data_IF_511584798518
#
_entry.id   IF_511584798518
#
_cell.length_a   1.000
_cell.length_b   1.000
_cell.length_c   1.000
_cell.angle_alpha   90.00
_cell.angle_beta   90.00
_cell.angle_gamma   90.00
#
_symmetry.space_group_name_H-M   'P 1'
#
loop_
_entity.id
_entity.type
_entity.pdbx_description
1 polymer ?
#
# COMPACT_ATOMS: atom_id res chain seq x y z
N UNK A 1 11.96 15.94 4.01
CA UNK A 1 11.39 16.43 4.87
C UNK A 1 10.28 15.56 6.27
N UNK A 2 11.23 14.88 6.58
CA UNK A 2 11.07 14.00 7.85
C UNK A 2 11.33 14.73 8.91
N UNK A 3 10.40 14.58 9.97
CA UNK A 3 9.80 15.49 11.16
C UNK A 3 10.90 14.93 12.35
N UNK A 4 12.10 15.28 12.32
CA UNK A 4 13.16 14.82 13.13
C UNK A 4 13.66 15.97 13.94
N UNK A 5 12.64 17.12 14.16
CA UNK A 5 12.74 18.79 15.09
C UNK A 5 11.36 18.45 15.63
N UNK A 6 11.73 18.47 17.14
CA UNK A 6 10.88 18.32 18.49
C UNK A 6 10.69 16.81 18.87
N UNK A 7 11.13 16.71 18.98
CA UNK A 7 10.70 14.96 20.21
C UNK A 7 11.89 15.02 20.94
N UNK A 8 12.04 15.70 22.27
CA UNK A 8 12.97 15.97 23.84
C UNK A 8 13.00 14.22 24.09
N UNK A 9 13.51 13.06 23.58
CA UNK A 9 13.58 11.84 24.32
C UNK A 9 14.46 11.99 25.31
N UNK A 10 14.00 12.94 26.14
CA UNK A 10 14.30 13.23 27.53
C UNK A 10 14.96 11.53 28.32
N UNK A 11 16.26 11.24 27.77
CA UNK A 11 16.83 10.49 28.23
C UNK A 11 17.35 11.29 29.54
N UNK A 12 16.64 11.33 30.93
CA UNK A 12 16.68 11.94 32.26
C UNK A 12 17.32 11.20 32.87
N UNK A 13 19.05 11.02 32.54
CA UNK A 13 20.21 10.44 33.59
C UNK A 13 21.29 11.61 32.35
N UNK A 14 21.40 12.96 31.89
CA UNK A 14 22.68 13.30 32.19
C UNK A 14 22.88 14.52 32.89
N UNK A 15 23.06 14.37 34.15
CA UNK A 15 24.31 15.08 35.44
C UNK A 15 25.15 15.51 34.60
N UNK A 16 25.13 17.17 33.78
CA UNK A 16 26.33 17.70 33.74
C UNK A 16 27.46 18.04 34.33
N UNK A 17 28.08 17.10 35.36
CA UNK A 17 28.83 17.75 35.90
C UNK A 17 29.66 16.45 36.85
N UNK A 18 29.73 15.33 35.95
CA UNK A 18 30.21 14.23 36.26
C UNK A 18 31.41 14.09 34.67
N UNK A 19 32.77 13.93 35.31
CA UNK A 19 33.90 13.53 34.25
C UNK A 19 33.35 12.10 33.84
N UNK A 20 32.70 11.54 32.92
CA UNK A 20 32.40 10.39 32.63
C UNK A 20 33.50 9.86 31.74
N UNK A 21 33.89 8.93 32.68
CA UNK A 21 35.54 8.13 32.23
C UNK A 21 35.16 8.07 30.92
N UNK A 22 36.59 7.43 30.15
CA UNK A 22 37.19 7.77 29.31
C UNK A 22 36.68 6.76 28.33
N UNK A 23 36.56 5.08 29.01
CA UNK A 23 35.88 3.66 28.50
C UNK A 23 34.44 3.76 28.28
N UNK A 24 33.89 4.48 29.16
CA UNK A 24 32.34 4.85 28.83
C UNK A 24 32.31 5.41 27.89
N UNK A 25 32.71 6.85 27.29
CA UNK A 25 32.46 8.00 26.15
C UNK A 25 33.41 6.54 24.67
N UNK A 26 34.10 6.07 25.36
CA UNK A 26 34.57 5.17 23.97
C UNK A 26 33.61 4.06 23.48
N UNK A 27 32.77 3.44 24.94
CA UNK A 27 31.80 2.29 24.67
C UNK A 27 30.00 3.10 24.03
N UNK A 28 30.20 4.13 24.56
CA UNK A 28 29.23 5.05 23.72
C UNK A 28 29.23 5.65 22.26
N UNK A 29 30.36 5.94 22.20
CA UNK A 29 31.21 6.13 20.63
C UNK A 29 30.97 5.04 19.26
N UNK A 30 31.52 3.73 19.81
CA UNK A 30 31.22 2.42 19.08
C UNK A 30 29.33 2.33 18.62
N UNK A 31 28.66 1.88 19.99
CA UNK A 31 27.33 1.97 20.15
C UNK A 31 26.94 2.79 18.96
N UNK A 32 27.24 4.01 18.98
CA UNK A 32 26.53 5.48 18.09
C UNK A 32 26.90 4.74 16.53
N UNK A 33 28.26 4.56 16.19
CA UNK A 33 28.77 4.09 15.17
C UNK A 33 28.11 3.02 14.31
N UNK A 34 27.97 2.12 15.34
CA UNK A 34 27.10 0.90 15.16
C UNK A 34 25.53 1.09 14.66
N UNK A 35 24.81 2.02 15.44
CA UNK A 35 23.44 2.52 14.87
C UNK A 35 23.60 3.54 13.74
N UNK A 36 24.58 3.93 13.45
CA UNK A 36 24.51 5.03 12.61
C UNK A 36 24.88 3.68 10.97
N UNK A 37 25.78 2.29 10.88
CA UNK A 37 25.88 1.36 10.01
C UNK A 37 24.58 0.90 9.75
N UNK A 38 23.72 0.49 10.84
CA UNK A 38 22.24 0.00 10.46
C UNK A 38 21.39 0.93 9.93
N UNK A 39 21.43 2.39 10.24
CA UNK A 39 20.79 3.29 9.99
C UNK A 39 20.87 3.23 8.23
N UNK A 40 21.91 3.33 7.70
CA UNK A 40 22.75 3.40 7.04
C UNK A 40 22.28 1.88 5.51
N UNK A 41 22.48 1.04 6.23
CA UNK A 41 22.18 -0.60 5.75
C UNK A 41 20.61 -0.09 5.61
N UNK A 42 19.89 -0.02 6.38
CA UNK A 42 18.02 0.10 6.12
C UNK A 42 17.78 1.44 5.56
N UNK A 43 18.22 2.41 5.34
CA UNK A 43 17.75 3.68 4.94
C UNK A 43 17.79 3.93 3.38
N UNK A 44 19.25 3.19 2.95
CA UNK A 44 19.64 3.07 1.61
C UNK A 44 19.32 2.27 0.54
N UNK A 45 18.61 1.06 0.97
CA UNK A 45 17.85 0.25 0.17
C UNK A 45 16.31 0.70 0.51
N UNK A 46 15.55 0.94 1.10
CA UNK A 46 14.56 1.55 1.53
C UNK A 46 14.03 2.56 0.47
N UNK A 47 15.16 4.02 0.38
CA UNK A 47 15.14 4.62 -0.53
C UNK A 47 14.77 4.72 -1.80
N UNK A 48 16.37 3.54 -2.47
CA UNK A 48 16.00 3.03 -3.07
C UNK A 48 14.98 2.53 -3.94
N UNK A 49 14.61 1.62 -3.41
CA UNK A 49 13.31 0.34 -3.93
C UNK A 49 12.06 1.04 -3.69
N UNK A 50 11.89 2.24 -2.57
CA UNK A 50 10.34 2.32 -2.22
C UNK A 50 10.46 3.97 -2.09
N UNK A 51 11.55 4.71 -2.17
CA UNK A 51 11.31 6.56 -2.08
C UNK A 51 9.89 6.84 -1.63
N UNK A 52 10.06 7.53 -0.39
CA UNK A 52 8.58 8.02 -0.10
C UNK A 52 8.56 9.27 -0.69
N UNK A 53 9.87 10.21 -1.11
CA UNK A 53 9.74 11.80 -2.23
C UNK A 53 8.96 11.26 -3.31
N UNK A 54 9.41 9.72 -4.63
CA UNK A 54 8.40 9.42 -5.52
C UNK A 54 7.17 9.13 -5.53
N UNK A 55 6.82 8.39 -4.19
CA UNK A 55 5.29 7.96 -4.05
C UNK A 55 4.64 9.57 -3.65
N UNK A 56 4.78 10.46 -3.11
CA UNK A 56 4.27 11.23 -2.85
C UNK A 56 4.41 12.52 -3.93
N UNK A 57 5.06 12.20 -4.92
CA UNK A 57 5.12 13.64 -5.98
C UNK A 57 4.31 12.30 -7.02
N UNK A 58 4.28 10.99 -6.91
CA UNK A 58 2.76 10.15 -7.60
C UNK A 58 1.38 10.88 -7.07
N UNK A 59 1.58 10.85 -5.90
CA UNK A 59 0.27 10.96 -5.22
C UNK A 59 -0.11 12.74 -5.50
N UNK A 60 0.18 13.20 -5.34
CA UNK A 60 -0.05 14.77 -5.45
C UNK A 60 0.14 15.80 -6.98
N UNK A 61 0.32 14.59 -7.91
CA UNK A 61 0.48 15.16 -9.41
C UNK A 61 -1.26 15.50 -9.43
N UNK A 62 -1.74 16.13 -10.22
CA UNK A 62 -3.24 16.32 -10.79
C UNK A 62 -3.06 15.24 -11.41
N UNK A 63 -4.35 14.40 -11.37
CA UNK A 63 -4.67 13.37 -11.90
C UNK A 63 -6.05 13.59 -13.07
N UNK A 64 -7.31 14.57 -12.90
CA UNK A 64 -7.89 15.15 -13.65
C UNK A 64 -8.03 17.03 -13.50
N UNK A 65 -8.75 17.11 -14.52
CA UNK A 65 -8.84 18.61 -14.45
C UNK A 65 -10.31 18.85 -15.42
N UNK A 66 -11.37 19.91 -15.34
CA UNK A 66 -12.09 20.38 -15.71
C UNK A 66 -11.92 20.76 -16.89
N UNK A 67 -13.12 20.61 -18.22
CA UNK A 67 -13.14 20.39 -19.59
C UNK A 67 -13.08 22.12 -19.73
N UNK A 68 -13.78 22.69 -18.94
CA UNK A 68 -14.13 24.18 -19.62
C UNK A 68 -14.10 25.03 -17.99
N UNK A 69 -15.34 24.63 -17.05
CA UNK A 69 -15.38 25.06 -16.06
C UNK A 69 -16.03 23.98 -14.96
N UNK A 70 -15.96 24.94 -13.45
CA UNK A 70 -15.10 23.74 -12.93
C UNK A 70 -17.02 22.66 -12.24
N UNK A 71 -17.71 23.31 -13.15
CA UNK A 71 -18.93 22.52 -13.26
C UNK A 71 -19.13 21.68 -14.70
N UNK A 72 -18.32 21.11 -15.02
CA UNK A 72 -17.90 20.87 -16.54
C UNK A 72 -16.99 19.17 -15.94
N UNK A 73 -17.57 18.13 -16.88
CA UNK A 73 -17.29 16.75 -16.64
C UNK A 73 -15.38 17.04 -16.46
N UNK A 74 -15.06 15.89 -15.32
CA UNK A 74 -13.81 16.47 -15.22
C UNK A 74 -12.87 15.40 -15.85
N UNK A 75 -11.89 15.52 -16.97
CA UNK A 75 -11.38 14.18 -17.16
C UNK A 75 -9.84 14.18 -16.96
N UNK A 76 -9.59 12.97 -17.01
CA UNK A 76 -7.62 12.43 -16.85
C UNK A 76 -7.03 13.51 -17.43
N UNK A 77 -6.03 14.29 -16.87
CA UNK A 77 -5.09 15.39 -17.34
C UNK A 77 -3.66 14.45 -18.83
N UNK A 78 -3.61 13.24 -18.06
CA UNK A 78 -2.77 12.44 -19.63
C UNK A 78 -3.71 12.11 -20.35
N UNK A 79 -4.85 12.42 -21.27
CA UNK A 79 -5.56 12.52 -21.95
C UNK A 79 -6.57 10.83 -21.83
N UNK A 80 -7.79 10.45 -22.87
CA UNK A 80 -8.12 9.65 -23.02
C UNK A 80 -7.66 8.21 -22.45
N UNK A 81 -7.23 7.41 -21.64
CA UNK A 81 -6.66 6.32 -22.22
C UNK A 81 -7.84 5.07 -22.60
N UNK A 82 -7.10 4.74 -23.76
CA UNK A 82 -8.09 3.48 -24.68
C UNK A 82 -7.35 2.71 -24.08
N UNK A 83 -8.17 1.32 -23.68
CA UNK A 83 -7.29 -0.05 -23.45
C UNK A 83 -8.38 -0.92 -24.62
N UNK A 84 -7.90 -1.10 -26.23
CA UNK A 84 -8.75 -1.31 -26.90
C UNK A 84 -8.57 -3.19 -26.70
N UNK A 85 -9.87 -3.93 -26.44
CA UNK A 85 -9.57 -4.97 -26.19
C UNK A 85 -10.54 -5.70 -27.22
N UNK A 86 -9.53 -6.41 -28.75
CA UNK A 86 -10.37 -6.50 -30.03
C UNK A 86 -11.07 -7.85 -29.69
N UNK A 87 -12.40 -7.44 -30.15
CA UNK A 87 -13.48 -8.31 -30.30
C UNK A 87 -14.41 -8.45 -28.75
N UNK A 88 -14.20 -7.55 -27.89
CA UNK A 88 -14.90 -7.32 -26.99
C UNK A 88 -15.55 -6.22 -27.05
N UNK A 89 -16.66 -5.98 -28.07
CA UNK A 89 -17.30 -4.56 -28.18
C UNK A 89 -18.84 -4.64 -27.09
N UNK A 90 -18.67 -5.41 -25.94
CA UNK A 90 -20.07 -4.97 -24.51
C UNK A 90 -19.44 -5.06 -23.46
N UNK A 91 -19.76 -4.23 -22.94
CA UNK A 91 -19.26 -4.01 -21.08
C UNK A 91 -18.95 -5.39 -20.74
N UNK A 92 -19.97 -6.35 -21.13
CA UNK A 92 -19.96 -8.08 -19.95
C UNK A 92 -19.02 -8.96 -20.97
N UNK A 93 -18.35 -8.70 -22.20
CA UNK A 93 -17.09 -8.92 -22.98
C UNK A 93 -16.36 -8.71 -22.54
N UNK A 94 -15.90 -6.93 -22.21
CA UNK A 94 -14.96 -7.13 -21.56
C UNK A 94 -14.38 -7.19 -20.15
N UNK A 95 -15.70 -6.42 -19.28
CA UNK A 95 -15.36 -7.42 -18.03
C UNK A 95 -15.58 -8.70 -17.92
N UNK A 96 -16.25 -9.66 -18.38
CA UNK A 96 -15.56 -11.32 -18.22
C UNK A 96 -14.01 -11.55 -18.94
N UNK A 97 -13.70 -10.58 -19.53
CA UNK A 97 -12.07 -10.41 -20.36
C UNK A 97 -11.28 -9.85 -19.20
N UNK A 98 -11.19 -8.88 -18.11
CA UNK A 98 -10.58 -8.34 -17.37
C UNK A 98 -10.51 -9.40 -16.07
N UNK A 99 -11.99 -9.96 -15.57
CA UNK A 99 -11.88 -11.03 -14.74
C UNK A 99 -10.45 -12.52 -15.31
N UNK A 100 -11.00 -12.69 -16.61
CA UNK A 100 -9.89 -13.94 -17.08
C UNK A 100 -8.76 -13.36 -17.10
N UNK A 101 -8.64 -12.16 -17.27
CA UNK A 101 -6.59 -11.72 -17.52
C UNK A 101 -5.98 -11.61 -15.94
N UNK A 102 -7.06 -10.75 -15.24
CA UNK A 102 -6.36 -11.19 -13.49
C UNK A 102 -6.51 -11.83 -12.67
N UNK A 103 -7.17 -13.13 -13.01
CA UNK A 103 -7.94 -14.24 -12.45
C UNK A 103 -6.63 -14.88 -11.33
N UNK A 104 -5.69 -14.47 -11.85
CA UNK A 104 -4.59 -14.79 -10.57
C UNK A 104 -4.00 -13.66 -9.85
N UNK A 105 -4.66 -12.24 -9.70
CA UNK A 105 -4.05 -11.42 -9.31
C UNK A 105 -5.58 -11.24 -7.91
N UNK A 106 -4.35 -11.29 -6.45
CA UNK A 106 -5.46 -10.74 -5.54
C UNK A 106 -6.41 -9.69 -5.23
N UNK A 107 -5.87 -8.93 -5.99
CA UNK A 107 -6.46 -7.49 -5.90
C UNK A 107 -8.02 -7.31 -6.91
N UNK A 108 -8.74 -8.32 -6.80
CA UNK A 108 -10.08 -8.12 -7.50
C UNK A 108 -10.79 -8.66 -6.50
N UNK A 109 -10.76 -8.84 -4.94
CA UNK A 109 -11.79 -9.41 -4.20
C UNK A 109 -12.29 -10.66 -4.45
N UNK A 110 -11.75 -11.20 -5.40
CA UNK A 110 -12.68 -12.63 -6.00
C UNK A 110 -12.04 -13.57 -4.62
N UNK A 111 -13.26 -13.94 -4.33
CA UNK A 111 -13.57 -15.06 -2.97
C UNK A 111 -13.45 -16.09 -3.89
N UNK A 112 -12.52 -17.14 -2.90
CA UNK A 112 -12.51 -18.29 -2.60
C UNK A 112 -13.46 -19.38 -2.35
N UNK A 113 -14.73 -20.10 -3.06
CA UNK A 113 -15.33 -20.85 -3.06
C UNK A 113 -14.90 -22.21 -2.02
N UNK A 114 -15.30 -22.34 -0.84
CA UNK A 114 -15.24 -23.22 -0.07
C UNK A 114 -15.87 -24.59 0.00
N UNK A 115 -17.22 -24.64 -0.08
CA UNK A 115 -18.13 -25.96 -0.03
C UNK A 115 -19.21 -24.99 -0.16
N UNK A 116 -20.47 -26.02 -0.85
CA UNK A 116 -21.51 -25.80 -1.26
C UNK A 116 -22.23 -26.56 -0.58
N UNK A 117 -23.31 -26.69 0.44
CA UNK A 117 -24.02 -26.97 1.02
C UNK A 117 -25.49 -27.09 0.45
N UNK A 118 -26.15 -28.70 0.43
CA UNK A 118 -26.99 -28.37 0.07
C UNK A 118 -28.10 -28.94 1.14
N UNK A 119 -29.45 -28.01 1.60
CA UNK A 119 -30.14 -28.10 2.68
C UNK A 119 -31.34 -28.38 1.80
N UNK A 120 -31.67 -29.57 1.91
CA UNK A 120 -33.21 -29.67 2.27
C UNK A 120 -34.68 -29.26 2.70
N UNK A 121 -35.95 -28.28 1.87
CA UNK A 121 -36.41 -27.79 3.19
C UNK A 121 -37.46 -29.07 3.63
N UNK A 122 -38.57 -28.79 4.25
CA UNK A 122 -39.43 -29.15 4.41
C UNK A 122 -40.42 -28.95 3.73
N UNK A 123 -40.76 -28.17 2.65
CA UNK A 123 -41.19 -28.32 1.14
C UNK A 123 -41.13 -28.61 0.31
N UNK A 124 -39.36 -29.19 0.66
CA UNK A 124 -39.07 -30.32 -0.66
C UNK A 124 -38.17 -29.32 -1.92
N UNK A 125 -37.62 -27.85 -1.60
CA UNK A 125 -36.81 -27.49 -2.42
C UNK A 125 -35.35 -27.72 -1.44
N UNK A 126 -35.01 -27.63 -1.97
CA UNK A 126 -33.06 -27.80 -2.20
C UNK A 126 -32.63 -26.09 -2.27
N UNK A 127 -32.14 -25.72 -1.32
CA UNK A 127 -31.36 -24.69 -0.75
C UNK A 127 -29.73 -24.80 -0.71
N UNK A 128 -29.32 -24.48 -1.86
CA UNK A 128 -27.83 -24.10 -2.17
C UNK A 128 -26.99 -22.97 -1.00
N UNK A 129 -26.27 -23.75 0.29
CA UNK A 129 -25.63 -22.68 0.58
C UNK A 129 -24.14 -22.37 0.34
N UNK A 130 -24.13 -21.39 0.03
CA UNK A 130 -22.41 -21.37 -0.29
C UNK A 130 -21.20 -20.83 0.94
N UNK A 131 -20.61 -21.05 1.14
CA UNK A 131 -19.35 -21.57 2.22
C UNK A 131 -18.14 -20.33 0.92
N UNK A 132 -17.53 -18.86 1.99
CA UNK A 132 -16.85 -18.47 1.00
C UNK A 132 -15.70 -18.28 1.97
N UNK A 133 -14.40 -18.40 1.74
CA UNK A 133 -13.38 -17.45 2.59
C UNK A 133 -13.24 -16.31 2.43
N UNK A 134 -12.30 -15.68 3.54
CA UNK A 134 -12.57 -14.00 3.74
C UNK A 134 -11.62 -12.76 2.49
N UNK A 135 -11.79 -12.09 2.28
CA UNK A 135 -11.08 -11.35 1.21
C UNK A 135 -9.13 -11.49 1.77
N UNK A 136 -8.90 -12.03 1.42
CA UNK A 136 -7.44 -11.74 0.94
C UNK A 136 -7.03 -11.03 0.23
N UNK A 137 -6.62 -9.58 1.17
CA UNK A 137 -6.17 -8.26 0.73
C UNK A 137 -4.36 -8.31 0.56
#
# INVERSE_FOLDING_TARGET
MIVILTGTLQVHCFDPRGTSPLWIRFIIAVLRAWFFVYDCLNYIPYELFNSPSAKLQKSERTKAKPVKDLDSPWRNVDGQLYEDFPGEDTIDKLFTHAVKLFADRPALGTRELLEVHEEKQPNGRIFEKVEIFDLNF
#
